data_IF_155397756436
#
_entry.id   IF_155397756436
#
_cell.length_a   1.000
_cell.length_b   1.000
_cell.length_c   1.000
_cell.angle_alpha   90.00
_cell.angle_beta   90.00
_cell.angle_gamma   90.00
#
_symmetry.space_group_name_H-M   'P 1'
#
loop_
_entity.id
_entity.type
_entity.pdbx_description
1 polymer ?
#
# COMPACT_ATOMS: atom_id res chain seq x y z
N UNK A 1 9.88 9.85 -57.92
CA UNK A 1 9.58 9.67 -56.69
C UNK A 1 8.63 8.25 -55.83
N UNK A 2 8.74 8.35 -54.63
CA UNK A 2 8.62 6.80 -54.38
C UNK A 2 9.46 5.70 -54.09
N UNK A 3 10.69 5.81 -53.17
CA UNK A 3 11.33 4.65 -52.90
C UNK A 3 10.79 4.13 -51.78
N UNK A 4 10.17 2.85 -51.91
CA UNK A 4 9.57 2.05 -51.29
C UNK A 4 10.64 2.07 -50.22
N UNK A 5 10.73 2.17 -48.80
CA UNK A 5 11.93 1.81 -47.85
C UNK A 5 11.52 -0.15 -48.05
N UNK A 6 12.45 -0.87 -48.17
CA UNK A 6 12.75 -2.28 -47.94
C UNK A 6 12.10 -2.51 -46.61
N UNK A 7 10.78 -2.53 -46.51
CA UNK A 7 10.89 -3.10 -44.33
C UNK A 7 11.77 -4.31 -44.51
N UNK A 8 12.80 -4.21 -43.68
CA UNK A 8 12.74 -5.59 -42.86
C UNK A 8 12.05 -6.48 -42.01
N UNK A 9 11.53 -6.74 -42.79
CA UNK A 9 10.08 -7.81 -41.73
C UNK A 9 11.08 -8.82 -41.20
N UNK A 10 12.06 -8.68 -40.09
CA UNK A 10 12.11 -9.97 -38.98
C UNK A 10 10.88 -10.56 -38.43
N UNK A 11 10.58 -11.67 -38.83
CA UNK A 11 9.45 -12.41 -38.75
C UNK A 11 9.03 -12.81 -37.74
N UNK A 12 8.46 -12.14 -36.68
CA UNK A 12 8.02 -12.30 -35.45
C UNK A 12 6.26 -11.54 -35.81
N UNK A 13 5.63 -12.69 -36.23
CA UNK A 13 4.06 -12.54 -36.61
C UNK A 13 3.55 -11.89 -36.76
N UNK A 14 2.47 -11.50 -37.58
CA UNK A 14 1.98 -10.43 -38.40
C UNK A 14 0.99 -9.93 -37.19
N UNK A 15 1.65 -8.29 -36.65
CA UNK A 15 0.96 -7.34 -35.87
C UNK A 15 1.69 -6.51 -35.54
N UNK A 16 3.19 -6.47 -35.48
CA UNK A 16 3.97 -5.52 -34.74
C UNK A 16 4.97 -4.82 -35.83
N UNK A 17 4.82 -3.54 -36.67
CA UNK A 17 6.07 -3.24 -37.37
C UNK A 17 7.54 -3.17 -36.56
N UNK A 18 8.34 -3.66 -37.25
CA UNK A 18 9.74 -2.84 -37.37
C UNK A 18 10.43 -2.64 -35.62
N UNK A 19 9.63 -3.70 -34.86
CA UNK A 19 10.50 -2.70 -33.31
C UNK A 19 10.96 -4.25 -32.84
N UNK A 20 12.23 -3.95 -32.58
CA UNK A 20 13.07 -5.21 -31.76
C UNK A 20 12.52 -5.20 -29.95
N UNK A 21 12.13 -5.81 -29.42
CA UNK A 21 11.84 -6.18 -28.16
C UNK A 21 12.72 -4.79 -27.17
N UNK A 22 12.13 -4.55 -26.58
CA UNK A 22 12.83 -3.40 -25.77
C UNK A 22 13.50 -3.74 -24.48
N UNK A 23 13.77 -5.43 -23.79
CA UNK A 23 15.00 -5.85 -22.86
C UNK A 23 15.90 -6.69 -23.85
N UNK A 24 16.38 -6.08 -25.17
CA UNK A 24 17.66 -7.16 -25.69
C UNK A 24 18.93 -6.60 -24.41
N UNK A 25 19.59 -7.62 -24.46
CA UNK A 25 20.83 -7.38 -23.60
C UNK A 25 22.34 -8.27 -24.93
N UNK A 26 23.08 -7.92 -24.77
CA UNK A 26 24.09 -8.52 -24.83
C UNK A 26 24.96 -8.98 -24.20
N UNK A 27 25.51 -10.31 -24.45
CA UNK A 27 25.60 -11.07 -23.50
C UNK A 27 27.31 -11.96 -24.42
N UNK A 28 28.35 -10.90 -23.35
CA UNK A 28 29.58 -11.30 -23.83
C UNK A 28 30.25 -12.76 -23.64
N UNK A 29 31.03 -13.58 -24.08
CA UNK A 29 31.79 -14.79 -24.10
C UNK A 29 32.07 -15.09 -22.19
N UNK A 30 32.62 -14.28 -21.68
CA UNK A 30 32.57 -14.02 -20.41
C UNK A 30 30.94 -14.08 -19.18
N UNK A 31 30.18 -14.06 -19.84
CA UNK A 31 28.61 -14.26 -19.46
C UNK A 31 28.39 -12.06 -18.91
N UNK A 32 28.75 -11.38 -19.15
CA UNK A 32 28.58 -9.86 -19.09
C UNK A 32 27.62 -9.73 -19.89
N UNK A 33 26.08 -9.05 -19.19
CA UNK A 33 25.35 -8.73 -20.03
C UNK A 33 25.33 -7.10 -19.53
N UNK A 34 25.14 -6.27 -21.44
CA UNK A 34 24.94 -5.00 -21.58
C UNK A 34 23.63 -4.68 -21.98
N UNK A 35 22.28 -4.09 -21.09
CA UNK A 35 21.43 -3.34 -22.04
C UNK A 35 21.17 -3.18 -23.35
N UNK A 36 20.80 -3.29 -24.14
CA UNK A 36 20.64 -2.24 -25.75
C UNK A 36 19.10 -1.95 -25.83
N UNK A 37 19.24 -1.15 -26.75
CA UNK A 37 17.80 -0.58 -27.07
C UNK A 37 18.24 0.35 -28.17
N UNK A 38 16.62 1.41 -28.58
CA UNK A 38 16.37 2.16 -29.43
C UNK A 38 17.74 1.62 -30.96
N UNK A 39 17.28 0.19 -31.25
CA UNK A 39 17.98 -0.50 -32.38
C UNK A 39 17.44 -0.11 -33.72
N UNK A 40 18.14 -0.47 -34.53
CA UNK A 40 17.88 0.08 -36.02
C UNK A 40 18.57 -1.18 -36.97
N UNK A 41 17.48 -2.05 -37.50
CA UNK A 41 18.27 -2.95 -38.50
C UNK A 41 17.97 -2.41 -40.14
N UNK A 42 19.24 -2.33 -40.74
CA UNK A 42 19.08 -1.69 -42.53
C UNK A 42 19.84 -3.43 -43.20
N UNK A 43 19.05 -3.29 -44.09
CA UNK A 43 19.86 -4.27 -45.13
C UNK A 43 20.90 -3.55 -45.85
N UNK A 44 22.10 -4.47 -46.00
CA UNK A 44 23.04 -4.11 -46.75
C UNK A 44 22.79 -4.74 -48.35
N UNK A 45 22.88 -3.92 -48.72
CA UNK A 45 22.86 -4.21 -50.50
C UNK A 45 24.28 -4.01 -51.46
N UNK A 46 23.81 -4.90 -52.32
CA UNK A 46 24.80 -4.27 -53.44
C UNK A 46 24.95 -3.43 -53.84
N UNK A 47 25.65 -3.36 -55.44
CA UNK A 47 25.27 -2.34 -56.44
C UNK A 47 24.05 -2.79 -57.02
N UNK A 48 23.88 -3.98 -57.67
CA UNK A 48 22.65 -5.07 -58.52
C UNK A 48 20.74 -4.61 -57.21
N UNK A 49 21.46 -4.47 -56.09
CA UNK A 49 20.09 -4.10 -55.13
C UNK A 49 20.04 -5.67 -54.53
N UNK A 50 20.90 -6.47 -54.60
CA UNK A 50 20.99 -8.02 -54.00
C UNK A 50 21.43 -7.79 -52.16
N UNK A 51 20.92 -8.43 -51.40
CA UNK A 51 20.88 -8.50 -50.13
C UNK A 51 22.63 -8.92 -49.98
N UNK A 52 23.52 -8.14 -49.67
CA UNK A 52 24.78 -8.92 -49.04
C UNK A 52 24.69 -9.31 -47.53
N UNK A 53 24.29 -8.67 -46.31
CA UNK A 53 23.99 -9.16 -45.12
C UNK A 53 22.68 -7.63 -44.55
N UNK A 54 23.14 -7.77 -43.24
CA UNK A 54 22.36 -6.76 -42.13
C UNK A 54 23.31 -5.95 -40.91
N UNK A 55 22.96 -4.35 -41.22
CA UNK A 55 23.32 -3.82 -40.18
C UNK A 55 22.43 -3.44 -39.33
N UNK A 56 23.33 -3.71 -37.83
CA UNK A 56 22.37 -3.52 -36.37
C UNK A 56 22.62 -2.23 -36.31
N UNK A 57 22.55 -1.00 -35.70
CA UNK A 57 22.87 -0.10 -34.70
C UNK A 57 21.86 -0.16 -33.39
N UNK A 58 22.52 0.14 -32.23
CA UNK A 58 22.02 -0.08 -31.44
C UNK A 58 22.75 0.93 -29.97
N UNK A 59 21.72 1.02 -28.97
CA UNK A 59 22.23 2.35 -27.74
C UNK A 59 22.52 1.38 -27.10
N UNK A 60 24.02 1.53 -26.16
CA UNK A 60 24.28 1.29 -24.76
C UNK A 60 22.82 1.86 -23.62
N UNK A 61 22.05 1.07 -23.11
CA UNK A 61 21.31 1.82 -22.01
C UNK A 61 21.58 1.63 -21.04
N UNK A 62 22.83 0.85 -20.77
CA UNK A 62 23.43 0.75 -19.15
C UNK A 62 23.50 2.12 -18.38
N UNK A 63 23.91 2.91 -18.59
CA UNK A 63 23.64 3.97 -17.59
C UNK A 63 22.49 4.91 -17.85
N UNK A 64 21.63 4.57 -18.81
CA UNK A 64 20.30 5.10 -17.96
C UNK A 64 19.25 4.01 -17.18
N UNK A 65 19.48 2.76 -17.28
CA UNK A 65 19.22 1.66 -16.74
C UNK A 65 19.39 1.86 -14.95
N UNK A 66 20.57 2.21 -15.36
CA UNK A 66 21.66 2.20 -13.44
C UNK A 66 20.51 3.75 -13.23
N UNK A 67 20.63 4.94 -13.75
CA UNK A 67 20.05 6.01 -13.62
C UNK A 67 18.66 6.00 -13.09
N UNK A 68 17.79 5.49 -13.68
CA UNK A 68 16.45 4.60 -13.63
C UNK A 68 16.31 4.07 -12.18
N UNK A 69 17.29 3.06 -12.05
CA UNK A 69 17.49 2.23 -10.23
C UNK A 69 17.09 2.89 -9.57
N UNK A 70 18.44 3.85 -9.45
CA UNK A 70 19.27 5.00 -8.69
C UNK A 70 18.15 6.00 -8.27
N UNK A 71 17.25 6.44 -9.14
CA UNK A 71 15.78 7.39 -9.09
C UNK A 71 15.09 6.36 -8.31
N UNK A 72 14.96 5.49 -8.87
CA UNK A 72 13.56 4.43 -8.12
C UNK A 72 14.19 4.16 -6.73
N UNK A 73 15.69 4.04 -6.25
CA UNK A 73 15.69 3.60 -5.21
C UNK A 73 15.62 4.58 -3.68
N UNK A 74 16.14 5.75 -4.56
CA UNK A 74 15.83 6.95 -4.01
C UNK A 74 14.23 7.68 -3.57
N UNK A 75 13.48 7.29 -4.55
CA UNK A 75 12.20 7.36 -4.50
C UNK A 75 11.59 6.44 -2.96
N UNK A 76 12.32 5.43 -3.21
CA UNK A 76 11.67 4.36 -2.18
C UNK A 76 12.19 4.83 -0.57
N UNK A 77 13.28 5.10 -0.84
CA UNK A 77 14.03 5.85 -0.07
C UNK A 77 13.00 6.96 0.95
N UNK A 78 13.09 7.87 0.23
CA UNK A 78 11.92 9.04 0.27
C UNK A 78 10.96 8.68 0.72
N UNK A 79 10.03 8.08 0.54
CA UNK A 79 8.43 6.95 0.72
C UNK A 79 8.63 6.32 1.98
N UNK A 80 9.58 5.50 2.09
CA UNK A 80 10.44 5.43 4.06
C UNK A 80 10.08 6.18 4.64
N UNK A 81 10.96 7.32 4.77
CA UNK A 81 11.15 7.86 5.92
C UNK A 81 10.14 9.12 6.00
N UNK A 82 9.57 9.25 5.03
CA UNK A 82 8.18 9.67 5.32
C UNK A 82 6.73 9.01 5.91
N UNK A 83 6.72 7.77 5.62
CA UNK A 83 6.23 6.84 6.13
C UNK A 83 6.38 7.12 7.78
N UNK A 84 7.78 6.61 7.64
CA UNK A 84 8.65 6.14 9.09
C UNK A 84 8.65 7.80 10.00
N UNK A 85 8.07 8.48 9.61
CA UNK A 85 8.65 9.84 10.26
C UNK A 85 6.66 10.36 10.68
N UNK A 86 5.82 9.69 9.54
CA UNK A 86 4.88 10.14 10.13
C UNK A 86 3.96 8.97 11.12
N UNK A 87 4.43 7.76 11.38
CA UNK A 87 4.52 6.44 12.22
C UNK A 87 5.01 7.61 13.47
N UNK A 88 6.20 7.89 13.57
CA UNK A 88 6.63 8.82 14.53
C UNK A 88 6.06 9.57 15.60
N UNK A 89 5.43 10.44 14.48
CA UNK A 89 4.60 11.47 14.98
C UNK A 89 3.29 11.65 15.35
N UNK A 90 2.78 10.49 14.86
CA UNK A 90 1.36 9.23 15.22
C UNK A 90 1.69 8.45 16.64
N UNK A 91 3.06 8.07 17.01
CA UNK A 91 3.48 7.89 18.57
C UNK A 91 3.47 8.92 19.61
N UNK A 92 4.09 10.20 19.04
CA UNK A 92 4.48 11.12 19.63
C UNK A 92 3.20 12.03 20.03
N UNK A 93 2.04 11.78 19.33
CA UNK A 93 0.57 12.61 19.39
C UNK A 93 0.17 11.44 20.25
N UNK A 94 0.20 10.71 20.25
CA UNK A 94 -0.62 9.42 21.00
C UNK A 94 -0.18 9.41 22.55
N UNK A 95 0.97 9.43 22.57
CA UNK A 95 1.48 9.38 23.78
C UNK A 95 1.35 11.32 24.56
N UNK A 96 1.56 12.74 23.63
CA UNK A 96 0.61 13.88 24.84
C UNK A 96 -0.20 13.62 25.03
N UNK A 97 -1.39 12.64 23.96
CA UNK A 97 -2.85 13.18 24.26
C UNK A 97 -2.71 11.90 25.24
N UNK A 98 -2.37 11.04 25.87
CA UNK A 98 -1.96 10.17 26.73
C UNK A 98 -1.80 10.26 28.16
N UNK A 99 -0.27 11.07 27.87
CA UNK A 99 -0.21 11.85 29.15
C UNK A 99 -0.59 13.03 29.33
N UNK A 100 -0.97 13.58 28.33
CA UNK A 100 -1.37 15.46 28.82
C UNK A 100 -2.85 15.40 28.88
N UNK A 101 -3.36 14.95 28.13
CA UNK A 101 -4.93 15.48 28.20
C UNK A 101 -5.51 13.83 29.41
N UNK A 102 -5.28 12.68 28.93
CA UNK A 102 -5.86 12.21 30.33
C UNK A 102 -5.44 11.93 31.59
N UNK A 103 -4.41 12.95 31.94
CA UNK A 103 -4.22 13.03 33.07
C UNK A 103 -4.60 14.49 33.83
N UNK A 104 -4.94 15.32 32.79
CA UNK A 104 -5.77 16.71 32.71
C UNK A 104 -6.95 16.29 33.07
N UNK A 105 -8.38 15.50 32.76
CA UNK A 105 -9.42 15.06 32.38
C UNK A 105 -9.58 14.19 33.85
N UNK A 106 -8.09 13.36 34.09
CA UNK A 106 -8.28 12.71 35.58
C UNK A 106 -8.61 13.71 36.99
N UNK A 107 -7.60 15.15 36.94
CA UNK A 107 -7.81 16.01 37.45
C UNK A 107 -9.09 16.70 37.62
N UNK A 108 -9.46 17.34 36.71
CA UNK A 108 -10.49 17.50 36.94
C UNK A 108 -11.94 16.47 37.64
N UNK A 109 -11.78 15.36 37.56
CA UNK A 109 -12.37 14.56 38.05
C UNK A 109 -12.37 14.18 39.11
N UNK A 110 -11.06 14.32 40.20
CA UNK A 110 -11.00 14.46 40.85
C UNK A 110 -11.27 15.46 41.96
N UNK A 111 -10.85 17.02 41.41
CA UNK A 111 -11.60 18.39 42.30
C UNK A 111 -12.65 18.30 42.07
N UNK A 112 -13.59 17.83 40.89
CA UNK A 112 -15.05 17.94 40.75
C UNK A 112 -15.57 17.27 41.82
N UNK A 113 -15.07 15.71 42.22
CA UNK A 113 -15.51 15.18 43.21
C UNK A 113 -15.74 15.84 44.62
N UNK A 114 -14.60 16.59 44.95
CA UNK A 114 -14.43 17.34 46.04
C UNK A 114 -16.05 18.84 46.33
N UNK A 115 -16.03 19.70 44.93
CA UNK A 115 -16.70 20.72 45.06
C UNK A 115 -18.20 20.84 44.81
N UNK A 116 -18.80 19.56 44.41
CA UNK A 116 -20.11 19.51 43.74
C UNK A 116 -21.04 19.01 44.99
N UNK A 117 -21.82 19.37 45.33
CA UNK A 117 -23.16 19.65 46.69
C UNK A 117 -23.84 18.55 46.26
N UNK A 118 -24.64 18.99 45.22
CA UNK A 118 -26.09 18.07 45.08
C UNK A 118 -24.96 16.67 44.18
N UNK A 119 -25.69 15.66 44.56
CA UNK A 119 -25.37 14.05 44.25
C UNK A 119 -25.89 14.06 42.35
N UNK A 120 -26.58 14.46 42.16
CA UNK A 120 -27.15 14.55 40.68
C UNK A 120 -26.72 14.94 39.66
N UNK A 121 -26.10 16.49 40.19
CA UNK A 121 -24.80 17.04 38.87
C UNK A 121 -23.33 16.65 39.10
N UNK A 122 -23.03 15.78 40.54
CA UNK A 122 -22.02 15.50 40.51
C UNK A 122 -22.03 14.21 39.33
N UNK A 123 -22.87 12.76 39.60
CA UNK A 123 -23.10 12.15 38.35
C UNK A 123 -22.97 12.09 37.19
N UNK A 124 -23.64 13.34 36.67
CA UNK A 124 -23.86 13.53 35.15
C UNK A 124 -22.06 14.28 35.12
N UNK A 125 -21.89 15.24 35.60
CA UNK A 125 -20.71 15.83 35.35
C UNK A 125 -19.63 14.28 34.95
N UNK A 126 -19.34 13.40 36.52
CA UNK A 126 -18.37 12.15 36.46
C UNK A 126 -18.72 11.42 35.08
N UNK A 127 -19.87 10.72 34.70
CA UNK A 127 -20.28 10.05 33.17
C UNK A 127 -19.95 11.29 32.68
N UNK A 128 -20.13 12.01 32.19
CA UNK A 128 -19.34 13.07 30.91
C UNK A 128 -17.78 13.15 31.31
N UNK A 129 -17.17 13.42 32.81
CA UNK A 129 -15.58 12.85 32.39
C UNK A 129 -15.25 11.96 32.12
N UNK A 130 -16.48 10.25 32.48
CA UNK A 130 -15.90 9.40 32.17
C UNK A 130 -15.82 8.97 30.05
N UNK A 131 -16.74 9.62 30.05
CA UNK A 131 -16.82 8.92 28.41
C UNK A 131 -16.02 10.30 27.79
N UNK A 132 -15.04 11.44 28.38
CA UNK A 132 -14.35 12.24 27.68
C UNK A 132 -13.18 11.55 27.90
N UNK A 133 -12.76 10.64 28.94
CA UNK A 133 -11.14 9.94 29.23
C UNK A 133 -11.48 8.46 28.43
N UNK A 134 -12.55 7.70 27.67
CA UNK A 134 -12.45 7.02 27.87
C UNK A 134 -12.48 7.44 26.15
N UNK A 135 -12.83 8.58 25.22
CA UNK A 135 -12.92 8.85 23.83
C UNK A 135 -11.35 9.52 23.91
N UNK A 136 -10.69 10.00 24.77
CA UNK A 136 -9.20 10.01 25.10
C UNK A 136 -8.32 8.80 24.47
N UNK A 137 -8.57 7.69 25.31
CA UNK A 137 -7.73 6.71 25.29
C UNK A 137 -8.10 5.66 23.78
N UNK A 138 -9.33 5.93 23.63
CA UNK A 138 -9.65 5.21 21.72
C UNK A 138 -8.87 6.22 20.91
N UNK A 139 -8.86 7.72 20.91
CA UNK A 139 -8.10 8.64 20.39
C UNK A 139 -6.72 8.29 20.02
N UNK A 140 -6.24 7.68 21.45
CA UNK A 140 -4.71 7.35 21.50
C UNK A 140 -4.57 5.83 20.96
N UNK A 141 -5.35 4.93 21.21
CA UNK A 141 -5.25 3.51 20.50
C UNK A 141 -5.17 3.47 18.97
N UNK A 142 -6.01 4.58 18.49
CA UNK A 142 -6.37 5.04 17.27
C UNK A 142 -5.11 5.51 16.28
N UNK A 143 -4.25 6.57 17.29
CA UNK A 143 -3.17 7.06 16.75
C UNK A 143 -2.09 5.65 16.44
N UNK A 144 -2.28 5.08 17.83
CA UNK A 144 -0.66 4.00 17.69
C UNK A 144 -1.61 2.88 17.88
N UNK A 145 -1.17 1.61 16.71
CA UNK A 145 -1.68 0.57 17.06
C UNK A 145 -0.13 -0.48 18.01
N UNK A 146 -0.51 0.26 19.02
CA UNK A 146 0.34 0.01 20.13
C UNK A 146 0.71 -2.39 20.31
N UNK A 147 -1.22 -2.49 20.21
CA UNK A 147 -1.43 -4.25 19.82
C UNK A 147 -0.20 -4.78 19.04
N UNK A 148 -0.21 -3.80 17.80
CA UNK A 148 0.95 -4.98 17.03
C UNK A 148 2.03 -5.16 17.34
N UNK A 149 2.71 -4.48 18.67
CA UNK A 149 4.26 -5.16 18.89
C UNK A 149 3.87 -6.49 19.76
N UNK A 150 2.49 -6.57 20.33
CA UNK A 150 1.94 -7.23 21.40
C UNK A 150 1.37 -9.06 20.73
N UNK A 151 0.60 -8.45 19.41
CA UNK A 151 -0.29 -9.62 18.72
C UNK A 151 0.53 -9.86 17.58
N UNK A 152 -0.07 -10.70 16.58
CA UNK A 152 0.07 -11.28 15.53
C UNK A 152 -1.06 -10.00 14.22
N UNK A 153 -0.82 -9.70 13.15
CA UNK A 153 -1.53 -9.14 12.49
C UNK A 153 -2.83 -9.31 12.34
N UNK A 154 -3.46 -11.40 12.23
CA UNK A 154 -4.76 -11.76 12.19
C UNK A 154 -5.82 -10.72 13.32
N UNK A 155 -5.20 -10.79 14.34
CA UNK A 155 -5.67 -10.47 16.26
C UNK A 155 -5.93 -8.70 15.42
N UNK A 156 -5.02 -8.49 15.03
CA UNK A 156 -5.15 -6.97 15.28
C UNK A 156 -6.25 -6.38 14.22
N UNK A 157 -5.73 -7.34 13.12
CA UNK A 157 -7.16 -6.80 11.85
C UNK A 157 -8.77 -7.18 12.38
N UNK A 158 -8.88 -7.83 13.06
CA UNK A 158 -10.04 -8.76 13.67
C UNK A 158 -10.68 -7.69 14.86
N UNK A 159 -9.56 -6.98 15.42
CA UNK A 159 -9.72 -6.16 16.89
C UNK A 159 -9.99 -4.68 16.24
N UNK A 160 -9.79 -4.83 15.11
CA UNK A 160 -10.25 -3.24 14.17
C UNK A 160 -11.14 -3.60 13.57
N UNK A 161 -11.81 -4.68 12.83
CA UNK A 161 -12.90 -4.33 12.63
C UNK A 161 -14.43 -4.66 13.85
N UNK A 162 -13.93 -5.20 15.22
CA UNK A 162 -15.29 -5.16 15.73
C UNK A 162 -15.02 -3.91 16.60
N UNK A 163 -13.92 -3.02 16.90
CA UNK A 163 -14.18 -1.66 17.49
C UNK A 163 -14.80 -0.65 16.91
N UNK A 164 -14.51 -1.17 15.30
CA UNK A 164 -15.12 0.00 14.11
C UNK A 164 -16.67 -0.35 14.30
N UNK A 165 -17.15 -1.55 14.06
CA UNK A 165 -18.37 -2.32 13.66
C UNK A 165 -18.84 -1.82 14.90
N UNK A 166 -18.71 -1.68 15.63
CA UNK A 166 -19.27 -1.33 17.21
C UNK A 166 -19.66 0.35 17.21
N UNK A 167 -18.91 0.84 17.45
CA UNK A 167 -18.54 2.41 17.30
C UNK A 167 -19.49 2.88 15.97
N UNK A 168 -19.89 2.44 15.12
CA UNK A 168 -19.93 2.87 13.53
C UNK A 168 -21.35 1.94 13.61
N UNK A 169 -21.87 0.71 14.27
CA UNK A 169 -23.27 0.43 13.94
C UNK A 169 -23.00 0.00 12.38
N UNK A 170 -21.92 -0.14 11.75
CA UNK A 170 -21.80 -0.95 10.40
C UNK A 170 -21.52 -2.49 10.38
N UNK A 171 -21.63 -3.39 9.33
CA UNK A 171 -21.65 -4.80 9.31
C UNK A 171 -19.99 -4.62 9.12
N UNK A 172 -19.14 -5.25 9.65
CA UNK A 172 -17.89 -5.60 9.35
C UNK A 172 -17.57 -7.19 9.75
N UNK A 173 -17.41 -7.59 8.54
CA UNK A 173 -16.62 -9.07 8.77
C UNK A 173 -14.90 -9.27 8.69
N UNK A 174 -14.43 -10.26 9.57
CA UNK A 174 -12.85 -10.86 9.07
C UNK A 174 -12.87 -12.02 8.85
N UNK A 175 -12.24 -12.13 7.66
CA UNK A 175 -11.67 -13.56 7.95
C UNK A 175 -10.57 -13.65 7.38
N UNK A 176 -9.62 -15.08 7.77
CA UNK A 176 -8.56 -15.27 7.46
C UNK A 176 -8.37 -16.73 7.10
N UNK A 177 -7.14 -17.05 6.45
CA UNK A 177 -7.33 -18.27 5.68
C UNK A 177 -5.73 -18.56 5.13
N UNK A 178 -4.73 -19.26 6.18
CA UNK A 178 -3.82 -20.19 6.07
C UNK A 178 -2.40 -19.02 6.57
N UNK A 179 -2.98 -18.20 7.01
CA UNK A 179 -2.10 -17.12 7.48
C UNK A 179 -1.30 -17.97 8.70
N UNK A 180 0.14 -17.91 8.83
CA UNK A 180 0.66 -18.80 9.63
C UNK A 180 2.05 -18.20 9.80
N UNK A 181 2.98 -16.91 9.12
CA UNK A 181 3.81 -16.47 9.03
C UNK A 181 4.14 -15.51 10.01
N UNK A 182 5.44 -15.17 10.65
CA UNK A 182 5.73 -14.52 11.69
C UNK A 182 5.93 -13.27 10.49
N UNK A 183 5.55 -11.77 10.91
CA UNK A 183 5.41 -10.86 10.35
C UNK A 183 6.85 -9.68 11.11
N UNK A 184 7.82 -9.27 9.96
CA UNK A 184 8.61 -8.48 10.95
C UNK A 184 7.95 -7.26 11.14
N UNK A 185 7.83 -6.34 12.23
CA UNK A 185 6.94 -5.28 12.68
C UNK A 185 6.68 -3.84 11.66
N UNK A 186 7.51 -3.81 10.26
CA UNK A 186 7.21 -3.19 9.91
C UNK A 186 6.48 -3.07 8.35
N UNK A 187 6.33 -4.59 8.31
CA UNK A 187 4.76 -4.82 7.03
C UNK A 187 3.51 -5.38 8.13
N UNK A 188 3.87 -5.49 9.32
CA UNK A 188 2.81 -5.43 9.92
C UNK A 188 1.96 -4.39 10.32
N UNK A 189 2.81 -2.68 10.48
CA UNK A 189 2.18 -2.13 10.81
C UNK A 189 1.92 -1.42 9.33
N UNK A 190 2.77 -1.53 8.39
CA UNK A 190 1.90 -1.17 6.91
C UNK A 190 0.74 -1.59 6.67
N UNK A 191 0.63 -3.25 6.79
CA UNK A 191 -0.57 -4.02 6.45
C UNK A 191 -1.89 -2.87 7.44
N UNK A 192 -1.27 -3.17 8.50
CA UNK A 192 -2.50 -2.58 9.37
C UNK A 192 -3.27 -1.10 8.75
N UNK A 193 -2.02 -0.58 8.68
CA UNK A 193 -2.54 1.10 8.69
C UNK A 193 -3.34 1.14 7.09
N UNK A 194 -3.07 0.44 6.20
CA UNK A 194 -4.00 0.12 4.76
C UNK A 194 -4.92 -0.37 5.16
N UNK A 195 -5.40 -1.39 6.09
CA UNK A 195 -6.51 -1.80 6.08
C UNK A 195 -7.81 -0.54 7.08
N UNK A 196 -7.11 -0.49 8.23
CA UNK A 196 -7.72 1.06 9.01
C UNK A 196 -8.04 2.17 7.78
N UNK A 197 -7.15 2.58 7.13
CA UNK A 197 -7.61 3.58 6.10
C UNK A 197 -8.87 3.04 5.19
N UNK A 198 -8.43 1.81 4.56
CA UNK A 198 -9.30 1.36 3.58
C UNK A 198 -10.91 1.11 4.13
N UNK A 199 -10.89 0.79 5.46
CA UNK A 199 -12.41 0.28 6.12
C UNK A 199 -12.98 1.67 6.90
N UNK A 200 -12.42 2.75 7.13
CA UNK A 200 -12.60 4.22 7.43
C UNK A 200 -12.76 5.09 5.99
N UNK A 201 -12.37 4.79 4.66
CA UNK A 201 -12.48 5.18 4.03
C UNK A 201 -14.42 4.58 3.28
N UNK A 202 -14.35 3.08 3.76
CA UNK A 202 -15.66 2.77 3.25
C UNK A 202 -16.89 2.88 4.00
N UNK A 203 -16.34 3.36 5.73
CA UNK A 203 -17.38 4.11 6.12
C UNK A 203 -18.09 5.84 5.75
N UNK A 204 -16.75 6.02 5.95
CA UNK A 204 -17.09 7.63 5.31
C UNK A 204 -16.99 8.27 4.00
N UNK A 205 -17.14 7.11 3.23
CA UNK A 205 -17.71 7.65 1.85
C UNK A 205 -18.75 6.82 0.65
N UNK A 206 -18.68 5.55 0.85
CA UNK A 206 -19.09 4.64 0.52
C UNK A 206 -20.79 3.97 0.92
N UNK A 207 -21.01 4.63 2.02
CA UNK A 207 -22.41 4.30 1.99
C UNK A 207 -22.72 2.90 2.52
N UNK A 208 -21.46 2.23 2.09
CA UNK A 208 -21.99 0.45 2.20
C UNK A 208 -22.75 -0.48 3.22
N UNK A 209 -24.13 -1.23 3.19
CA UNK A 209 -24.45 -2.07 4.14
C UNK A 209 -23.44 -2.90 4.80
N UNK A 210 -22.31 -3.42 3.87
CA UNK A 210 -21.21 -4.45 4.73
C UNK A 210 -19.78 -4.16 3.76
N UNK A 211 -18.84 -4.44 5.01
CA UNK A 211 -17.70 -4.15 4.64
C UNK A 211 -16.98 -5.78 4.63
N UNK A 212 -16.36 -6.60 4.42
CA UNK A 212 -15.39 -7.76 4.68
C UNK A 212 -14.32 -7.44 4.15
N UNK A 213 -13.46 -8.10 5.64
CA UNK A 213 -11.74 -7.84 5.65
C UNK A 213 -11.66 -8.86 5.53
N UNK A 214 -10.38 -9.29 4.50
CA UNK A 214 -9.63 -11.06 4.54
C UNK A 214 -8.03 -10.74 4.41
N UNK A 215 -7.62 -11.91 5.44
CA UNK A 215 -6.34 -12.21 5.23
C UNK A 215 -5.90 -13.15 4.69
N UNK A 216 -5.28 -13.43 3.54
CA UNK A 216 -4.53 -14.36 3.27
C UNK A 216 -3.21 -14.84 3.05
N UNK A 217 -2.40 -16.33 3.14
CA UNK A 217 -1.31 -16.77 2.89
C UNK A 217 -0.98 -17.64 2.22
N UNK A 218 0.00 -17.67 1.15
CA UNK A 218 0.53 -18.70 0.32
C UNK A 218 1.96 -18.66 0.35
N UNK A 219 2.20 -19.89 -0.26
CA UNK A 219 3.69 -19.83 -0.44
C UNK A 219 4.69 -18.89 -1.38
N UNK A 220 3.69 -17.64 -2.27
CA UNK A 220 3.87 -16.77 -2.87
C UNK A 220 3.78 -15.53 -2.12
N UNK A 221 2.71 -15.26 -1.47
CA UNK A 221 2.25 -14.15 -1.44
C UNK A 221 1.14 -14.20 -0.09
N UNK A 222 1.66 -12.83 0.67
CA UNK A 222 0.68 -12.53 1.96
C UNK A 222 -0.70 -11.78 1.11
N UNK A 223 -1.44 -11.93 1.52
CA UNK A 223 -2.76 -11.06 0.37
C UNK A 223 -3.53 -10.20 1.53
N UNK A 224 -4.10 -9.28 1.42
CA UNK A 224 -5.08 -8.41 2.17
C UNK A 224 -5.99 -7.71 1.44
N UNK A 225 -7.04 -7.88 2.01
CA UNK A 225 -8.40 -7.63 0.76
C UNK A 225 -9.33 -6.57 1.37
N UNK A 226 -9.86 -5.79 1.23
CA UNK A 226 -10.76 -4.87 1.83
C UNK A 226 -11.99 -4.81 0.80
N UNK A 227 -13.25 -5.45 1.47
CA UNK A 227 -14.38 -4.82 0.16
C UNK A 227 -15.30 -4.34 0.68
N UNK A 228 -16.19 -3.49 0.32
CA UNK A 228 -16.99 -2.69 0.54
C UNK A 228 -18.56 -2.98 -0.64
N UNK A 229 -19.30 -2.93 -0.18
CA UNK A 229 -20.77 -3.00 -1.23
C UNK A 229 -21.29 -1.99 -1.55
N UNK A 230 -20.67 -0.39 -1.01
CA UNK A 230 -21.13 0.67 -1.41
C UNK A 230 -20.85 1.20 -3.00
N UNK A 231 -21.58 2.59 -2.58
CA UNK A 231 -21.09 3.18 -4.34
C UNK A 231 -19.96 3.35 -4.70
N UNK A 232 -18.86 2.77 -4.65
CA UNK A 232 -17.59 2.76 -5.16
C UNK A 232 -17.17 4.02 -5.53
N UNK A 233 -15.82 4.52 -6.26
CA UNK A 233 -15.47 5.57 -5.88
C UNK A 233 -15.97 6.35 -7.74
N UNK A 234 -16.42 6.83 -7.61
CA UNK A 234 -17.08 7.52 -8.70
C UNK A 234 -15.76 8.73 -9.70
N UNK A 235 -15.05 9.53 -8.93
CA UNK A 235 -14.11 10.32 -9.47
C UNK A 235 -12.80 9.67 -9.67
N UNK A 236 -12.26 9.45 -10.74
CA UNK A 236 -10.65 9.20 -10.77
C UNK A 236 -9.49 10.27 -10.40
N UNK A 237 -10.26 11.25 -10.16
CA UNK A 237 -9.25 12.27 -9.46
C UNK A 237 -9.00 11.43 -7.58
N UNK A 238 -9.83 11.09 -7.11
CA UNK A 238 -9.78 10.09 -5.41
C UNK A 238 -8.48 8.87 -5.86
N UNK A 239 -8.21 8.86 -6.82
CA UNK A 239 -6.56 8.12 -6.78
C UNK A 239 -5.58 8.63 -6.23
N UNK A 240 -5.93 9.84 -6.68
CA UNK A 240 -4.93 11.23 -6.07
C UNK A 240 -5.08 11.43 -4.99
N UNK A 241 -5.67 11.25 -3.94
CA UNK A 241 -6.28 11.69 -2.66
C UNK A 241 -4.87 10.79 -1.39
N UNK A 242 -4.57 11.89 -0.69
CA UNK A 242 -3.52 11.55 0.02
C UNK A 242 -3.83 9.98 1.06
N UNK A 243 -5.07 9.50 1.36
CA UNK A 243 -5.48 7.97 1.68
C UNK A 243 -5.06 7.19 0.34
N UNK A 244 -5.50 7.48 -0.53
CA UNK A 244 -4.77 6.10 -1.53
C UNK A 244 -3.49 5.95 -1.87
N UNK A 245 -2.64 7.53 -2.02
CA UNK A 245 -1.13 7.72 -2.33
C UNK A 245 -0.54 6.70 -1.20
N UNK A 246 -0.55 7.13 -0.15
CA UNK A 246 -0.07 6.55 1.32
C UNK A 246 -0.65 5.00 1.00
N UNK A 247 -1.61 4.40 1.01
CA UNK A 247 -1.72 2.87 1.08
C UNK A 247 -0.63 2.17 -0.26
N UNK A 248 -0.92 2.81 -1.18
CA UNK A 248 -0.17 2.66 -2.65
C UNK A 248 1.78 2.63 -2.18
N UNK A 249 2.21 3.77 -1.85
CA UNK A 249 3.01 4.10 -1.30
C UNK A 249 3.78 3.08 0.03
N UNK A 250 2.73 2.58 1.08
CA UNK A 250 2.97 1.46 1.92
C UNK A 250 3.14 0.40 1.44
N UNK A 251 2.14 -0.05 0.23
CA UNK A 251 2.56 -1.35 -0.34
C UNK A 251 4.18 -2.10 -1.40
N UNK A 252 4.19 -0.42 -1.55
CA UNK A 252 5.59 -0.16 -2.49
C UNK A 252 7.35 -0.47 -1.86
N UNK A 253 7.02 0.13 -0.71
CA UNK A 253 8.06 0.05 0.62
C UNK A 253 8.63 -1.18 0.99
N UNK A 254 7.39 -2.13 1.04
CA UNK A 254 6.87 -3.91 1.14
C UNK A 254 7.43 -4.57 -0.14
N UNK A 255 7.81 -3.92 -0.96
CA UNK A 255 8.15 -4.95 -2.12
C UNK A 255 6.84 -5.30 -2.48
N UNK A 256 5.77 -4.90 -2.29
CA UNK A 256 4.20 -4.97 -2.33
C UNK A 256 3.49 -4.85 -3.92
N UNK A 257 2.49 -5.22 -4.27
CA UNK A 257 1.31 -4.71 -5.46
C UNK A 257 0.32 -3.99 -4.74
N UNK A 258 -0.01 -2.86 -5.11
CA UNK A 258 -1.32 -2.71 -4.57
C UNK A 258 -2.43 -2.34 -5.67
N UNK A 259 -3.77 -2.62 -5.78
CA UNK A 259 -4.73 -2.71 -6.89
C UNK A 259 -6.06 -2.03 -6.04
N UNK A 260 -6.72 -1.12 -6.36
CA UNK A 260 -8.10 -0.64 -6.34
C UNK A 260 -8.84 -1.08 -7.36
N UNK A 261 -9.90 -1.95 -7.54
CA UNK A 261 -11.13 -1.89 -8.50
C UNK A 261 -12.39 -1.30 -7.52
N UNK A 262 -13.03 -0.42 -8.25
CA UNK A 262 -14.19 0.53 -7.61
C UNK A 262 -15.11 0.50 -8.87
N UNK A 263 -16.41 0.11 -8.28
CA UNK A 263 -17.88 0.14 -9.87
C UNK A 263 -19.13 0.89 -8.68
N UNK A 264 -19.69 1.51 -8.91
CA UNK A 264 -20.76 2.46 -8.77
C UNK A 264 -21.60 1.62 -8.14
N UNK A 265 -21.66 0.25 -9.06
CA UNK A 265 -22.79 -1.17 -8.15
C UNK A 265 -21.89 -2.27 -7.41
N UNK A 266 -20.78 -2.11 -7.61
CA UNK A 266 -20.21 -3.32 -6.83
C UNK A 266 -19.48 -2.78 -5.32
N UNK A 267 -19.70 -1.85 -5.29
CA UNK A 267 -18.53 -0.94 -4.36
C UNK A 267 -17.02 -0.69 -4.58
N UNK A 268 -16.35 -1.20 -3.53
CA UNK A 268 -15.25 -0.98 -3.88
C UNK A 268 -13.66 -2.10 -3.22
N UNK A 269 -13.24 -2.73 -3.79
CA UNK A 269 -12.17 -3.46 -3.47
C UNK A 269 -10.66 -3.09 -3.79
N UNK A 270 -9.82 -3.15 -2.20
CA UNK A 270 -9.12 -2.30 -1.95
C UNK A 270 -8.28 -4.04 -1.85
N UNK A 271 -6.88 -4.46 -2.94
CA UNK A 271 -6.12 -4.95 -2.73
C UNK A 271 -4.74 -4.88 -2.19
N UNK A 272 -3.94 -5.68 -1.36
CA UNK A 272 -2.56 -5.69 -0.91
C UNK A 272 -1.67 -6.71 -1.06
N UNK A 273 -0.87 -6.96 -2.06
CA UNK A 273 -0.25 -8.26 -2.30
C UNK A 273 1.59 -8.10 -1.98
N UNK A 274 2.03 -8.84 -0.85
CA UNK A 274 3.53 -8.58 -0.33
C UNK A 274 4.01 -9.90 -0.35
N UNK A 275 4.92 -10.11 -0.83
CA UNK A 275 6.20 -11.41 -0.62
C UNK A 275 6.25 -11.69 1.09
N UNK A 276 6.07 -12.82 1.43
CA UNK A 276 5.89 -13.33 2.22
C UNK A 276 7.12 -12.76 3.12
N UNK A 277 7.21 -13.11 3.87
CA UNK A 277 9.29 -13.01 5.61
C UNK A 277 9.56 -14.50 4.99
N UNK A 278 10.46 -14.32 4.40
CA UNK A 278 11.60 -15.45 4.45
C UNK A 278 11.59 -15.88 5.95
N UNK A 279 11.23 -17.18 6.03
CA UNK A 279 11.83 -17.76 6.96
C UNK A 279 13.58 -17.95 6.61
N UNK A 280 14.21 -17.36 7.41
CA UNK A 280 15.77 -17.81 7.62
C UNK A 280 15.66 -19.14 8.53
N UNK A 281 15.41 -20.40 7.13
CA UNK A 281 15.99 -21.40 7.66
C UNK A 281 17.24 -21.44 8.26
N UNK A 282 17.51 -21.41 9.34
CA UNK A 282 19.10 -21.30 9.81
C UNK A 282 19.27 -23.00 9.84
N UNK A 283 19.75 -23.64 8.84
CA UNK A 283 20.39 -25.09 8.17
C UNK A 283 21.97 -24.90 9.26
#
# INVERSE_FOLDING_TARGET
ENINPIQCMIGLGPGNGNRMPDDLVLRSKNGKELPIGESSLSPLLDASGQSLGLILVFKDLTEKKEHEKLLHEMDLQRKRALIEGQEKERERIAKDIHDGLGQMLNAIKMNVSLVIPNPSDAANLSRLLNEAIQESIRISENLLPAKLRDFDLATCLKSLCAQVSHSTHSNISFHTHGFQSPLCQSKKVNLYRIAQESVNNAIKHSKASSITVQLSENSQALRLSIEDDGTGLADKKIMRQSGIVNMRDRAEIMGGKFTIESDPHRGTLVIVEVPPDKMSINV
#
